data_IF_737400745268
#
_entry.id   IF_737400745268
#
_cell.length_a   1.000
_cell.length_b   1.000
_cell.length_c   1.000
_cell.angle_alpha   90.00
_cell.angle_beta   90.00
_cell.angle_gamma   90.00
#
_symmetry.space_group_name_H-M   'P 1'
#
loop_
_entity.id
_entity.type
_entity.pdbx_description
1 polymer ?
#
# COMPACT_ATOMS: atom_id res chain seq x y z
N UNK A 1 -10.05 4.51 9.56
CA UNK A 1 -8.81 4.77 10.30
C UNK A 1 -7.93 3.65 9.41
N UNK A 2 -6.64 4.59 9.64
CA UNK A 2 -5.25 3.86 8.97
C UNK A 2 -5.01 2.85 9.65
N UNK A 3 -4.55 1.96 8.11
CA UNK A 3 -3.74 1.21 8.54
C UNK A 3 -2.44 0.91 8.11
N UNK A 4 -2.19 -0.48 8.44
CA UNK A 4 -0.99 -0.23 7.97
C UNK A 4 -0.19 -1.68 7.17
N UNK A 5 0.55 -1.75 6.01
CA UNK A 5 0.01 -3.21 4.89
C UNK A 5 1.90 -3.43 4.37
N UNK A 6 1.90 -3.64 3.24
CA UNK A 6 2.60 -4.18 2.76
C UNK A 6 1.69 -4.68 0.81
N UNK A 7 2.45 -3.82 -0.17
CA UNK A 7 2.05 -3.76 -1.47
C UNK A 7 2.64 -5.24 -1.75
N UNK A 8 1.64 -6.35 -2.40
CA UNK A 8 1.94 -7.76 -2.77
C UNK A 8 1.46 -7.63 -4.01
N UNK A 9 0.77 -7.02 -5.14
CA UNK A 9 1.07 -6.97 -6.33
C UNK A 9 0.69 -5.47 -7.01
N UNK A 10 0.86 -5.56 -8.01
CA UNK A 10 0.94 -4.17 -8.99
C UNK A 10 0.48 -4.95 -10.53
N UNK A 11 -0.33 -4.11 -10.82
CA UNK A 11 -1.25 -4.50 -12.54
C UNK A 11 -1.24 -3.28 -13.53
N UNK A 12 -0.97 -2.87 -14.77
CA UNK A 12 -0.34 -4.36 -15.19
C UNK A 12 1.17 -4.35 -14.85
N UNK A 13 1.83 -5.41 -15.04
CA UNK A 13 2.98 -5.84 -14.09
C UNK A 13 4.38 -4.41 -14.87
N UNK A 14 5.13 -4.30 -13.79
CA UNK A 14 6.10 -2.82 -13.65
C UNK A 14 5.24 -1.93 -13.19
N UNK A 15 3.91 -1.70 -13.25
CA UNK A 15 3.16 -0.78 -12.24
C UNK A 15 3.47 -0.20 -10.87
N UNK A 16 3.68 1.37 -11.34
CA UNK A 16 5.17 2.19 -9.96
C UNK A 16 3.42 2.93 -9.15
N UNK A 17 2.57 3.23 -9.84
CA UNK A 17 1.33 3.92 -9.05
C UNK A 17 1.23 4.88 -10.05
N UNK A 18 2.04 5.79 -10.87
CA UNK A 18 2.17 6.62 -11.65
C UNK A 18 1.47 6.84 -13.00
N UNK A 19 0.41 5.79 -13.30
CA UNK A 19 -0.06 5.28 -14.45
C UNK A 19 -1.50 4.81 -14.37
N UNK A 20 -2.34 4.30 -14.81
CA UNK A 20 -3.70 3.61 -14.80
C UNK A 20 -3.65 2.15 -15.16
N UNK A 21 -4.09 1.73 -13.66
CA UNK A 21 -3.70 0.46 -13.39
C UNK A 21 -4.39 0.22 -11.99
N UNK A 22 -4.13 -0.82 -11.09
CA UNK A 22 -4.53 -1.23 -9.99
C UNK A 22 -3.31 -1.97 -9.33
N UNK A 23 -3.28 -2.08 -7.74
CA UNK A 23 -2.55 -2.80 -6.55
C UNK A 23 -3.59 -3.88 -5.66
N UNK A 24 -2.49 -4.29 -5.02
CA UNK A 24 -3.17 -5.12 -3.70
C UNK A 24 -2.03 -4.55 -2.53
N UNK A 25 -2.94 -4.47 -1.60
CA UNK A 25 -2.34 -4.68 -0.55
C UNK A 25 -2.77 -5.36 0.33
N UNK A 26 -1.87 -6.28 1.15
CA UNK A 26 -2.43 -6.92 2.09
C UNK A 26 -2.15 -6.14 3.59
N UNK A 27 -2.85 -6.27 4.31
CA UNK A 27 -3.13 -5.61 6.17
C UNK A 27 -1.99 -6.08 6.68
N UNK A 28 -1.38 -5.47 7.30
CA UNK A 28 -0.64 -6.00 8.42
C UNK A 28 -1.31 -6.20 9.71
N UNK A 29 -1.63 -7.11 10.32
CA UNK A 29 -2.65 -7.29 11.21
C UNK A 29 -2.02 -8.35 12.43
N UNK A 30 -0.45 -8.42 12.54
CA UNK A 30 0.13 -9.32 12.91
C UNK A 30 0.28 -11.04 12.68
N UNK A 31 -0.79 -11.23 11.67
CA UNK A 31 -0.37 -12.39 10.99
C UNK A 31 0.30 -12.23 9.83
N UNK A 32 1.16 -13.75 8.97
CA UNK A 32 1.18 -14.04 7.64
C UNK A 32 0.14 -13.95 6.71
N UNK A 33 -1.15 -13.36 6.91
CA UNK A 33 -2.10 -13.74 6.39
C UNK A 33 -3.40 -12.47 6.60
N UNK A 34 -3.28 -11.57 6.37
CA UNK A 34 -4.00 -10.12 6.89
C UNK A 34 -5.11 -10.23 5.95
N UNK A 35 -6.01 -9.39 6.11
CA UNK A 35 -7.39 -8.69 4.74
C UNK A 35 -6.44 -8.33 3.78
N UNK A 36 -6.68 -8.38 2.44
CA UNK A 36 -6.06 -7.98 1.46
C UNK A 36 -7.18 -6.78 0.49
N UNK A 37 -6.61 -5.89 0.17
CA UNK A 37 -7.48 -4.31 -0.31
C UNK A 37 -6.57 -4.22 -1.66
N UNK A 38 -7.66 -3.72 -2.45
CA UNK A 38 -7.58 -3.00 -3.65
C UNK A 38 -7.34 -1.72 -3.63
N UNK A 39 -6.27 -1.31 -4.50
CA UNK A 39 -5.96 0.38 -4.36
C UNK A 39 -5.78 0.38 -6.01
N UNK A 40 -6.56 1.24 -6.67
CA UNK A 40 -6.38 1.78 -8.26
C UNK A 40 -5.23 2.97 -8.14
N UNK A 41 -4.58 2.96 -9.45
CA UNK A 41 -2.87 4.13 -9.58
C UNK A 41 -3.78 4.89 -10.52
N UNK A 42 -3.65 6.11 -10.61
CA UNK A 42 -3.02 6.78 -9.35
C UNK A 42 -3.93 7.27 -8.52
N UNK A 43 -5.09 7.24 -8.70
CA UNK A 43 -6.32 8.26 -7.99
C UNK A 43 -6.24 7.41 -6.76
N UNK A 44 -6.30 6.61 -6.38
CA UNK A 44 -5.80 6.16 -4.30
C UNK A 44 -4.38 6.13 -4.09
N UNK A 45 -3.73 6.83 -4.29
CA UNK A 45 -1.95 6.93 -4.17
C UNK A 45 -1.23 8.17 -4.23
N UNK A 46 -1.62 8.41 -2.98
CA UNK A 46 -0.45 9.31 -2.95
C UNK A 46 0.71 9.86 -2.90
N UNK A 47 1.19 8.93 -2.58
CA UNK A 47 3.09 8.96 -2.56
C UNK A 47 3.82 7.61 -4.03
N UNK A 48 4.67 8.25 -4.64
CA UNK A 48 4.96 6.98 -5.85
C UNK A 48 6.30 7.46 -5.93
N UNK A 49 7.04 6.89 -6.88
CA UNK A 49 6.64 5.42 -6.95
C UNK A 49 6.57 4.45 -5.80
N UNK A 50 5.06 3.52 -5.87
CA UNK A 50 5.00 2.17 -5.11
C UNK A 50 5.74 0.72 -6.09
N UNK A 51 6.32 0.01 -5.03
CA UNK A 51 6.86 -0.90 -5.11
C UNK A 51 6.31 -2.38 -4.78
N UNK A 52 6.58 -4.12 -5.22
CA UNK A 52 6.11 -4.77 -4.72
C UNK A 52 7.03 -4.97 -3.09
N UNK A 53 6.28 -4.96 -2.31
CA UNK A 53 7.17 -5.03 -0.56
C UNK A 53 7.07 -3.56 -0.30
N UNK A 54 6.06 -2.48 -1.00
CA UNK A 54 6.53 -1.52 0.00
C UNK A 54 5.53 -1.49 1.19
N UNK A 55 6.49 -0.90 2.01
CA UNK A 55 5.52 -0.67 3.78
C UNK A 55 4.35 0.32 3.32
N UNK A 56 3.20 0.22 3.64
CA UNK A 56 2.93 1.73 3.27
C UNK A 56 1.50 1.34 4.38
N UNK A 57 0.76 3.32 4.53
CA UNK A 57 -0.48 3.32 5.20
C UNK A 57 -1.54 3.47 4.13
N UNK A 58 -2.80 2.86 4.77
CA UNK A 58 -3.81 3.62 3.75
C UNK A 58 -5.20 3.31 4.54
N UNK A 59 -6.32 4.01 3.94
CA UNK A 59 -7.76 3.78 4.42
C UNK A 59 -8.63 2.62 3.77
N UNK A 60 -8.58 2.01 4.57
CA UNK A 60 -9.55 0.87 4.36
C UNK A 60 -10.97 1.16 4.15
N UNK A 61 -11.84 1.57 3.36
CA UNK A 61 -13.30 1.66 2.69
C UNK A 61 -14.45 -0.15 1.84
N UNK A 62 -14.47 -0.53 2.87
CA UNK A 62 -14.64 -1.90 2.42
C UNK A 62 -14.00 -2.69 1.62
N UNK A 63 -13.59 -2.75 0.54
CA UNK A 63 -12.29 -4.47 0.18
C UNK A 63 -11.61 -2.97 -0.42
N UNK A 64 -11.85 -1.44 -0.74
CA UNK A 64 -10.94 -0.90 -1.23
C UNK A 64 -9.66 -0.27 -0.68
N UNK A 65 -8.86 0.51 -0.86
CA UNK A 65 -7.55 0.76 0.13
C UNK A 65 -7.55 2.12 -0.71
N UNK A 66 -7.49 3.52 0.38
CA UNK A 66 -7.68 4.58 -0.19
C UNK A 66 -6.27 5.50 0.56
N UNK A 67 -5.81 6.27 0.05
CA UNK A 67 -5.04 7.67 0.21
C UNK A 67 -3.78 6.70 0.83
N UNK A 68 -3.36 5.82 -0.52
CA UNK A 68 -2.16 4.87 -0.30
C UNK A 68 -1.05 5.61 -0.16
N UNK A 69 -0.20 5.54 1.04
CA UNK A 69 1.03 6.54 1.02
C UNK A 69 2.47 5.22 1.90
N UNK A 70 3.35 5.62 1.15
CA UNK A 70 4.32 4.73 1.77
C UNK A 70 4.74 5.24 3.73
N UNK A 71 4.59 4.00 4.08
CA UNK A 71 4.88 4.17 5.80
C UNK A 71 6.59 5.22 6.08
N UNK A 72 6.30 5.74 6.82
CA UNK A 72 7.78 6.28 7.20
C UNK A 72 7.93 5.51 8.41
N UNK A 73 9.06 5.14 8.03
CA UNK A 73 10.20 4.09 9.00
C UNK A 73 10.32 4.97 10.02
N UNK A 74 10.28 5.16 11.12
CA UNK A 74 10.82 5.29 12.16
C UNK A 74 12.13 5.69 12.24
N UNK A 75 13.13 6.76 11.88
CA UNK A 75 14.41 6.40 11.89
C UNK A 75 15.06 5.25 13.43
N UNK A 76 15.84 4.47 13.04
CA UNK A 76 16.40 4.31 14.15
C UNK A 76 17.27 5.47 15.18
N UNK A 77 16.72 5.17 16.45
CA UNK A 77 17.31 6.57 17.18
C UNK A 77 18.92 5.92 17.80
N UNK A 78 19.39 5.58 17.22
CA UNK A 78 20.75 5.96 17.23
C UNK A 78 21.45 6.52 18.46
N UNK A 79 21.16 6.44 19.23
CA UNK A 79 21.75 7.00 20.87
C UNK A 79 23.27 6.49 20.85
#
# INVERSE_FOLDING_TARGET
MSKEGVVINMFPPTNDGTRRGAGIVRENDGTNNGAEFVFQTPQDVSDTPLELNTKITFEAEGNDARNVKKATVAEPNIR
#
